data_IF_350722343031
#
_entry.id   IF_350722343031
#
_cell.length_a   1.000
_cell.length_b   1.000
_cell.length_c   1.000
_cell.angle_alpha   90.00
_cell.angle_beta   90.00
_cell.angle_gamma   90.00
#
_symmetry.space_group_name_H-M   'P 1'
#
loop_
_entity.id
_entity.type
_entity.pdbx_description
1 polymer ?
#
# COMPACT_ATOMS: atom_id res chain seq x y z
N UNK A 1 -26.12 -9.98 9.34
CA UNK A 1 -25.21 -8.89 8.75
C UNK A 1 -24.92 -9.71 7.23
N UNK A 2 -25.26 -8.98 6.35
CA UNK A 2 -25.17 -9.37 4.80
C UNK A 2 -23.82 -8.82 3.90
N UNK A 3 -23.43 -9.70 3.44
CA UNK A 3 -22.45 -9.95 2.36
C UNK A 3 -22.73 -9.52 1.51
N UNK A 4 -22.36 -8.57 0.78
CA UNK A 4 -22.74 -7.32 -0.89
C UNK A 4 -22.63 -8.20 -1.50
N UNK A 5 -20.82 -8.39 -1.42
CA UNK A 5 -19.82 -9.61 -2.39
C UNK A 5 -20.39 -10.86 -1.68
N UNK A 6 -21.06 -11.59 -2.89
CA UNK A 6 -21.82 -13.02 -1.99
C UNK A 6 -21.15 -14.16 -3.05
N UNK A 7 -20.10 -13.67 -3.79
CA UNK A 7 -19.42 -14.83 -4.24
C UNK A 7 -18.41 -15.22 -3.64
N UNK A 8 -17.71 -16.02 -3.72
CA UNK A 8 -16.01 -16.59 -3.37
C UNK A 8 -14.93 -15.40 -4.08
N UNK A 9 -14.27 -14.73 -4.15
CA UNK A 9 -13.14 -14.06 -4.63
C UNK A 9 -11.90 -14.43 -4.04
N UNK A 10 -11.04 -14.50 -5.04
CA UNK A 10 -9.44 -14.58 -4.86
C UNK A 10 -8.87 -13.59 -4.78
N UNK A 11 -8.08 -12.72 -3.46
CA UNK A 11 -7.67 -11.13 -3.04
C UNK A 11 -6.42 -11.13 -3.56
N UNK A 12 -5.95 -9.54 -4.13
CA UNK A 12 -5.12 -9.59 -4.41
C UNK A 12 -4.73 -7.84 -3.70
N UNK A 13 -4.47 -7.75 -2.83
CA UNK A 13 -4.38 -6.78 -1.71
C UNK A 13 -2.80 -6.43 -1.69
N UNK A 14 -2.86 -5.08 -2.59
CA UNK A 14 -0.86 -4.31 -2.89
C UNK A 14 -1.04 -2.93 -2.26
N UNK A 15 -0.15 -3.00 -1.27
CA UNK A 15 0.12 -1.45 -1.02
C UNK A 15 1.49 -0.96 -1.44
N UNK A 16 1.41 0.46 -1.70
CA UNK A 16 2.64 0.94 -2.08
C UNK A 16 3.41 1.97 -1.15
N UNK A 17 4.24 1.24 -1.02
CA UNK A 17 4.96 2.10 0.63
C UNK A 17 5.04 3.21 0.36
N UNK A 18 4.60 4.11 1.41
CA UNK A 18 4.86 5.71 1.36
C UNK A 18 4.18 6.48 -0.19
N UNK A 19 3.94 6.13 -0.59
CA UNK A 19 3.13 6.25 -1.99
C UNK A 19 2.53 7.14 -2.11
N UNK A 20 2.57 9.02 -2.39
CA UNK A 20 1.71 9.41 -2.25
C UNK A 20 0.85 9.65 -3.79
N UNK A 21 -0.77 10.69 -3.84
CA UNK A 21 -1.23 10.34 -4.87
C UNK A 21 -0.91 11.33 -5.71
N UNK A 22 -0.01 12.03 -5.50
CA UNK A 22 0.02 13.19 -7.04
C UNK A 22 1.32 12.37 -7.39
N UNK A 23 2.23 11.44 -6.94
CA UNK A 23 3.21 10.60 -7.56
C UNK A 23 2.76 9.71 -8.74
N UNK A 24 1.24 8.98 -8.22
CA UNK A 24 0.23 8.36 -9.04
C UNK A 24 0.05 9.50 -10.48
N UNK A 25 -0.76 10.91 -10.38
CA UNK A 25 -0.84 10.99 -11.30
C UNK A 25 0.23 11.35 -11.54
N UNK A 26 1.43 11.51 -11.56
CA UNK A 26 2.69 11.78 -12.77
C UNK A 26 3.54 10.72 -13.27
N UNK A 27 2.70 9.19 -12.67
CA UNK A 27 3.37 8.38 -12.72
C UNK A 27 2.90 7.82 -14.58
N UNK A 28 3.16 6.79 -15.49
CA UNK A 28 2.73 6.42 -16.24
C UNK A 28 2.40 4.43 -15.72
N UNK A 29 1.29 4.66 -15.21
CA UNK A 29 0.47 3.17 -14.85
C UNK A 29 -0.57 2.66 -15.58
N UNK A 30 -0.63 2.25 -16.78
CA UNK A 30 -1.38 1.58 -17.97
C UNK A 30 -1.88 0.36 -17.41
N UNK A 31 -1.01 -0.46 -16.15
CA UNK A 31 -1.59 -1.81 -15.77
C UNK A 31 -2.78 -1.26 -14.80
N UNK A 32 -2.72 -0.44 -13.91
CA UNK A 32 -3.29 -0.31 -12.89
C UNK A 32 -4.83 0.64 -13.35
N UNK A 33 -4.08 1.62 -14.22
CA UNK A 33 -5.37 2.09 -15.13
C UNK A 33 -6.77 0.83 -15.52
N UNK A 34 -5.96 -0.18 -16.31
CA UNK A 34 -6.85 -0.78 -16.73
C UNK A 34 -7.35 -1.52 -15.54
N UNK A 35 -6.98 -1.71 -14.88
CA UNK A 35 -7.92 -2.42 -13.70
C UNK A 35 -8.90 -1.65 -13.32
N UNK A 36 -8.31 -0.34 -13.08
CA UNK A 36 -9.38 0.76 -12.92
C UNK A 36 -10.44 0.98 -13.18
N UNK A 37 -10.59 0.44 -15.07
CA UNK A 37 -11.94 0.98 -15.79
C UNK A 37 -12.30 -0.60 -16.05
N UNK A 38 -12.01 -1.54 -15.50
CA UNK A 38 -12.43 -2.95 -15.38
C UNK A 38 -14.20 -3.24 -15.07
N UNK A 39 -14.86 -3.47 -15.12
CA UNK A 39 -16.20 -3.72 -14.76
C UNK A 39 -16.04 -4.14 -13.48
N UNK A 40 -16.72 -3.60 -12.57
CA UNK A 40 -16.68 -3.90 -11.02
C UNK A 40 -16.04 -3.13 -10.18
N UNK A 41 -15.22 -1.74 -10.76
CA UNK A 41 -14.06 -0.91 -10.41
C UNK A 41 -15.51 -0.23 -9.67
N UNK A 42 -15.18 0.20 -8.26
CA UNK A 42 -15.98 0.96 -7.05
C UNK A 42 -15.47 2.31 -7.50
N UNK A 43 -13.98 2.69 -7.81
CA UNK A 43 -13.44 3.68 -8.14
C UNK A 43 -13.63 4.54 -9.40
N UNK A 44 -13.65 5.74 -9.41
CA UNK A 44 -13.77 6.38 -11.08
C UNK A 44 -12.77 6.76 -11.30
N UNK A 45 -11.49 5.58 -11.44
CA UNK A 45 -9.96 5.04 -11.94
C UNK A 45 -9.36 5.22 -10.95
N UNK A 46 -8.47 5.47 -10.57
CA UNK A 46 -7.60 6.06 -9.32
C UNK A 46 -7.82 7.38 -8.69
N UNK A 47 -8.40 6.91 -7.01
CA UNK A 47 -9.20 8.12 -6.81
C UNK A 47 -7.91 8.95 -5.56
N UNK A 48 -8.29 10.04 -4.76
CA UNK A 48 -7.47 10.28 -3.92
C UNK A 48 -8.29 9.67 -2.74
N UNK A 49 -7.73 9.18 -1.43
CA UNK A 49 -8.02 8.32 -0.26
C UNK A 49 -6.92 9.04 0.40
N UNK A 50 -7.96 9.06 1.95
CA UNK A 50 -6.88 9.67 2.98
C UNK A 50 -6.73 8.62 4.31
N UNK A 51 -5.51 7.87 4.15
CA UNK A 51 -5.01 6.68 5.14
C UNK A 51 -5.41 7.22 6.55
N UNK A 52 -5.63 6.60 7.89
CA UNK A 52 -5.24 6.88 8.87
C UNK A 52 -3.83 6.88 9.83
N UNK A 53 -3.41 6.18 8.99
CA UNK A 53 -1.41 6.27 9.40
C UNK A 53 -0.76 6.93 8.96
N UNK A 54 0.28 7.47 9.16
CA UNK A 54 1.09 8.63 8.58
C UNK A 54 2.90 7.94 8.57
N UNK A 55 2.78 6.56 9.15
CA UNK A 55 3.76 5.47 8.47
C UNK A 55 3.35 4.12 8.88
N UNK A 56 4.40 3.02 8.25
CA UNK A 56 3.95 1.72 7.19
C UNK A 56 2.95 0.92 8.65
N UNK A 57 3.64 0.89 9.99
CA UNK A 57 2.92 0.19 10.87
C UNK A 57 1.72 0.30 11.58
N UNK A 58 1.47 1.52 11.73
CA UNK A 58 -0.19 2.43 12.14
C UNK A 58 -0.95 1.99 10.31
N UNK A 59 -0.58 2.65 9.36
CA UNK A 59 -1.51 2.40 8.60
C UNK A 59 -1.86 0.95 8.06
N UNK A 60 -0.89 -0.11 8.31
CA UNK A 60 -1.29 -1.04 7.89
C UNK A 60 -1.75 -2.41 9.34
N UNK A 61 -1.43 -1.36 10.15
CA UNK A 61 -2.18 -2.23 11.40
C UNK A 61 -4.03 -1.70 11.65
N UNK A 62 -4.33 -0.80 11.20
CA UNK A 62 -5.68 -0.33 10.33
C UNK A 62 -6.12 -1.55 9.35
N UNK A 63 -5.20 -1.33 8.28
CA UNK A 63 -5.69 -2.21 6.86
C UNK A 63 -5.94 -3.83 7.32
N UNK A 64 -5.39 -4.61 8.10
CA UNK A 64 -5.69 -5.48 8.87
C UNK A 64 -6.66 -5.62 9.53
N UNK A 65 -7.03 -4.65 10.22
CA UNK A 65 -8.45 -4.18 11.33
C UNK A 65 -9.60 -4.14 10.17
N UNK A 66 -9.52 -4.04 9.01
CA UNK A 66 -10.53 -3.59 7.23
C UNK A 66 -10.54 -2.49 7.70
N UNK A 67 -9.39 -1.31 7.96
CA UNK A 67 -9.70 -0.10 7.99
C UNK A 67 -9.11 0.31 6.74
N UNK A 68 -9.05 0.31 5.79
CA UNK A 68 -8.45 0.66 4.25
C UNK A 68 -8.30 2.14 4.33
N UNK A 69 -7.98 2.78 3.49
CA UNK A 69 -8.02 4.22 2.79
C UNK A 69 -9.35 4.77 2.48
N UNK A 70 -9.76 6.18 2.48
CA UNK A 70 -11.04 6.47 2.43
C UNK A 70 -11.17 7.31 1.49
N UNK A 71 -12.10 7.73 0.35
CA UNK A 71 -12.44 8.35 -0.48
C UNK A 71 -13.01 9.68 0.42
N UNK A 72 -12.92 10.93 1.02
CA UNK A 72 -13.51 12.07 1.29
C UNK A 72 -14.48 12.52 0.72
N UNK A 73 -15.57 11.93 0.12
CA UNK A 73 -16.68 12.89 -0.62
C UNK A 73 -18.00 12.97 0.37
N UNK A 74 -18.90 13.80 -0.34
CA UNK A 74 -20.30 13.30 -0.18
C UNK A 74 -21.17 12.60 -1.10
N UNK A 75 -20.26 11.31 -1.73
CA UNK A 75 -20.96 10.88 -2.96
C UNK A 75 -21.49 9.36 -2.13
N UNK A 76 -21.50 9.14 -1.04
CA UNK A 76 -22.02 8.13 -0.08
C UNK A 76 -21.84 6.61 -1.13
N UNK A 77 -20.50 6.50 -1.68
CA UNK A 77 -20.56 5.11 -2.61
C UNK A 77 -19.97 4.32 -1.39
N UNK A 78 -20.14 3.06 -2.18
CA UNK A 78 -19.70 1.63 -1.35
C UNK A 78 -18.56 1.54 -1.25
N UNK A 79 -17.88 0.88 0.17
CA UNK A 79 -16.31 0.24 -0.18
C UNK A 79 -15.42 2.05 0.37
N UNK A 80 -15.59 2.89 -0.32
CA UNK A 80 -14.87 3.93 -0.05
C UNK A 80 -14.61 4.92 0.52
N UNK A 81 -15.83 5.22 1.06
CA UNK A 81 -16.75 6.26 2.11
C UNK A 81 -16.58 5.90 3.46
N UNK A 82 -17.11 6.55 4.67
CA UNK A 82 -17.06 6.56 6.14
C UNK A 82 -18.77 6.00 6.36
N UNK A 83 -19.36 6.51 5.57
CA UNK A 83 -20.92 6.51 5.68
C UNK A 83 -21.10 5.15 5.11
N UNK A 84 -20.85 4.66 3.80
CA UNK A 84 -21.24 3.68 3.10
C UNK A 84 -20.48 1.91 3.31
N UNK A 85 -21.14 1.79 2.57
CA UNK A 85 -20.66 -0.12 3.08
C UNK A 85 -19.28 -0.47 3.22
N UNK A 86 -18.35 -0.88 4.26
CA UNK A 86 -16.73 -0.89 4.29
C UNK A 86 -17.04 -2.26 2.91
N UNK A 87 -15.73 -1.97 2.76
CA UNK A 87 -14.95 -3.46 1.97
C UNK A 87 -14.75 -4.82 2.82
N UNK A 88 -14.63 -4.54 4.02
CA UNK A 88 -14.58 -5.12 4.73
C UNK A 88 -14.83 -4.91 6.06
N UNK A 89 -15.44 -5.72 6.85
CA UNK A 89 -15.88 -6.16 8.21
C UNK A 89 -15.11 -6.51 9.03
N UNK A 90 -14.61 -6.81 10.52
CA UNK A 90 -13.70 -7.59 11.05
C UNK A 90 -14.53 -7.83 12.58
N UNK A 91 -14.31 -9.13 13.02
CA UNK A 91 -15.08 -8.99 15.09
C UNK A 91 -14.71 -7.74 16.07
N UNK A 92 -13.41 -7.38 15.85
CA UNK A 92 -13.09 -6.32 16.29
C UNK A 92 -13.78 -4.98 16.46
N UNK A 93 -14.66 -4.53 15.25
CA UNK A 93 -15.23 -3.35 14.87
C UNK A 93 -16.98 -3.36 16.14
N UNK A 94 -16.69 -3.13 16.82
CA UNK A 94 -18.14 -2.52 18.07
C UNK A 94 -19.77 -2.88 16.99
N UNK A 95 -20.22 -4.08 17.38
CA UNK A 95 -21.87 -4.02 16.85
C UNK A 95 -22.27 -3.22 17.21
N UNK A 96 -23.09 -2.08 16.62
CA UNK A 96 -23.91 -0.71 16.58
C UNK A 96 -23.36 0.01 15.74
N UNK A 97 -22.44 0.51 15.65
CA UNK A 97 -22.29 1.79 14.75
C UNK A 97 -22.92 1.66 13.42
N UNK A 98 -23.83 1.57 13.48
CA UNK A 98 -25.21 1.50 11.92
C UNK A 98 -24.82 0.42 11.14
N UNK A 99 -23.63 0.30 11.24
CA UNK A 99 -23.48 -0.86 9.26
C UNK A 99 -24.39 -2.06 9.64
N UNK A 100 -25.36 -2.36 9.18
CA UNK A 100 -25.70 -3.74 8.96
C UNK A 100 -25.45 -4.56 8.06
N UNK A 101 -24.22 -4.02 7.21
CA UNK A 101 -24.14 -4.76 5.63
C UNK A 101 -22.65 -4.11 5.38
N UNK A 102 -21.80 -5.01 4.71
CA UNK A 102 -20.59 -4.84 4.33
C UNK A 102 -20.34 -5.57 3.40
N UNK A 103 -18.90 -5.11 2.41
CA UNK A 103 -18.33 -5.94 0.86
C UNK A 103 -18.49 -7.66 1.38
N UNK A 104 -17.59 -7.85 2.44
CA UNK A 104 -17.19 -9.51 3.57
C UNK A 104 -17.33 -9.12 4.70
N UNK A 105 -18.20 -9.67 5.01
CA UNK A 105 -17.91 -10.32 6.65
C UNK A 105 -17.15 -10.92 6.86
N UNK A 106 -16.18 -10.59 7.71
CA UNK A 106 -15.10 -11.72 8.24
C UNK A 106 -15.04 -11.86 9.81
N UNK A 107 -15.45 -13.13 10.56
CA UNK A 107 -15.92 -13.61 11.71
C UNK A 107 -14.58 -13.28 12.91
N UNK A 108 -13.52 -12.95 12.40
CA UNK A 108 -12.01 -12.73 13.48
C UNK A 108 -11.46 -11.62 13.08
N UNK A 109 -10.69 -10.98 14.25
CA UNK A 109 -9.80 -9.59 14.56
C UNK A 109 -9.06 -9.18 13.49
N UNK A 110 -8.75 -9.78 12.12
CA UNK A 110 -7.79 -9.47 11.11
C UNK A 110 -8.40 -10.11 10.18
N UNK A 111 -8.28 -9.43 8.73
CA UNK A 111 -8.45 -10.11 7.19
C UNK A 111 -7.70 -11.27 7.25
N UNK A 112 -6.57 -11.76 7.66
CA UNK A 112 -5.89 -12.74 7.41
C UNK A 112 -6.45 -14.16 8.29
N UNK A 113 -7.16 -13.88 9.23
CA UNK A 113 -8.04 -14.99 10.54
C UNK A 113 -9.32 -15.01 10.02
N UNK A 114 -9.53 -14.27 9.29
CA UNK A 114 -11.46 -14.20 9.19
C UNK A 114 -11.28 -14.60 7.23
N UNK A 115 -10.16 -14.60 6.52
CA UNK A 115 -10.22 -15.72 5.33
C UNK A 115 -9.79 -16.62 5.51
N UNK A 116 -9.10 -16.97 6.48
CA UNK A 116 -8.13 -18.42 7.12
C UNK A 116 -9.38 -19.05 8.01
N UNK A 117 -10.17 -18.86 8.40
CA UNK A 117 -11.57 -19.37 8.73
C UNK A 117 -12.65 -19.85 7.51
N UNK A 118 -12.48 -19.00 6.24
CA UNK A 118 -13.31 -18.84 5.07
C UNK A 118 -12.85 -19.83 4.37
N UNK A 119 -11.17 -20.93 4.40
CA UNK A 119 -10.70 -21.84 4.24
C UNK A 119 -9.37 -21.12 3.10
N UNK A 120 -9.34 -19.91 3.00
CA UNK A 120 -8.39 -19.20 1.96
C UNK A 120 -7.00 -19.53 2.81
N UNK A 121 -5.89 -19.64 1.44
CA UNK A 121 -4.71 -20.09 1.63
C UNK A 121 -3.89 -18.73 2.14
N UNK A 122 -3.47 -18.23 2.89
CA UNK A 122 -3.09 -16.74 3.31
C UNK A 122 -1.47 -16.93 2.60
N UNK A 123 -1.40 -15.55 2.07
CA UNK A 123 0.12 -15.25 1.77
C UNK A 123 0.64 -13.90 2.16
N UNK A 124 2.34 -13.18 2.41
CA UNK A 124 2.14 -12.16 2.78
C UNK A 124 3.76 -11.72 2.03
N UNK A 125 3.70 -10.44 1.15
CA UNK A 125 5.03 -10.17 1.02
C UNK A 125 5.52 -8.60 0.95
N UNK A 126 6.64 -9.01 1.88
CA UNK A 126 7.32 -7.58 2.42
C UNK A 126 8.45 -6.86 1.94
N UNK A 127 8.76 -5.75 2.73
CA UNK A 127 10.07 -5.73 2.26
C UNK A 127 10.94 -4.19 3.78
N UNK A 128 9.37 -3.68 4.21
CA UNK A 128 9.82 -2.81 5.16
C UNK A 128 10.57 -3.15 6.78
N UNK A 129 11.25 -2.95 7.66
CA UNK A 129 11.72 -3.75 8.90
C UNK A 129 10.55 -3.86 9.36
N UNK A 130 9.16 -3.36 9.78
CA UNK A 130 7.72 -3.88 10.31
C UNK A 130 7.32 -5.27 10.39
N UNK A 131 7.96 -5.45 8.95
CA UNK A 131 7.62 -6.35 8.52
C UNK A 131 8.74 -7.99 8.82
N UNK A 132 10.37 -7.87 9.25
CA UNK A 132 11.33 -8.53 9.55
C UNK A 132 11.17 -9.41 10.42
N UNK A 133 10.29 -9.08 11.85
CA UNK A 133 10.50 -10.10 12.83
C UNK A 133 8.79 -10.10 12.82
N UNK A 134 8.79 -12.16 13.27
CA UNK A 134 7.91 -12.65 13.26
C UNK A 134 6.89 -12.24 14.77
N UNK A 135 7.35 -11.49 15.60
CA UNK A 135 7.39 -10.62 16.63
C UNK A 135 5.86 -9.49 16.41
N UNK A 136 5.82 -8.74 17.93
CA UNK A 136 4.81 -7.63 18.21
C UNK A 136 5.03 -6.89 16.78
N UNK A 137 5.05 -6.87 15.34
CA UNK A 137 5.08 -6.20 14.69
C UNK A 137 4.15 -6.40 13.68
N UNK A 138 4.11 -6.38 12.33
CA UNK A 138 2.65 -6.40 11.23
C UNK A 138 2.91 -7.94 11.18
N UNK A 139 3.88 -9.27 11.21
CA UNK A 139 3.95 -10.05 11.09
C UNK A 139 3.48 -11.36 11.54
N UNK A 140 3.31 -10.69 12.95
CA UNK A 140 2.47 -11.62 14.06
C UNK A 140 0.99 -12.33 13.70
N UNK A 141 0.38 -11.90 12.42
CA UNK A 141 -0.66 -11.72 12.16
C UNK A 141 -0.73 -13.16 11.10
N UNK A 142 0.67 -13.74 10.61
CA UNK A 142 0.73 -14.43 9.62
C UNK A 142 1.45 -15.79 10.44
N UNK A 143 0.86 -17.08 10.15
CA UNK A 143 1.53 -17.95 10.25
C UNK A 143 2.81 -18.84 9.79
N UNK A 144 3.53 -19.81 10.33
CA UNK A 144 4.73 -19.89 9.70
C UNK A 144 4.84 -20.06 8.42
N UNK A 145 5.41 -19.99 7.39
CA UNK A 145 5.63 -20.15 6.08
C UNK A 145 4.44 -19.14 5.39
N UNK A 146 3.86 -18.54 6.09
CA UNK A 146 2.34 -17.51 5.19
C UNK A 146 3.21 -16.08 5.24
N UNK A 147 4.77 -15.62 5.42
CA UNK A 147 5.13 -14.62 4.90
C UNK A 147 5.92 -14.83 4.38
N UNK A 148 6.91 -13.93 3.48
CA UNK A 148 7.97 -14.56 2.79
C UNK A 148 8.09 -12.48 3.05
N UNK A 149 10.09 -12.27 3.75
CA UNK A 149 10.48 -11.19 4.09
C UNK A 149 11.62 -10.82 2.96
N UNK A 150 11.71 -10.09 1.92
CA UNK A 150 12.51 -9.41 1.46
C UNK A 150 13.38 -8.52 1.83
N UNK A 151 13.24 -7.43 2.79
CA UNK A 151 14.32 -6.86 3.24
C UNK A 151 15.44 -7.02 3.86
N UNK A 152 16.06 -6.09 4.17
CA UNK A 152 17.51 -6.30 4.81
C UNK A 152 17.24 -6.09 6.36
N UNK A 153 17.48 -6.78 7.52
CA UNK A 153 17.93 -6.37 8.80
C UNK A 153 18.12 -5.12 9.13
N UNK A 154 19.66 -4.86 8.08
CA UNK A 154 20.19 -3.26 8.20
C UNK A 154 19.85 -2.30 7.82
N UNK A 155 19.80 -1.31 8.63
CA UNK A 155 19.37 -0.07 8.27
C UNK A 155 20.36 0.56 7.36
N UNK A 156 20.19 1.16 5.97
CA UNK A 156 21.04 1.70 4.98
C UNK A 156 21.79 1.32 4.46
N UNK A 157 21.40 -0.24 4.14
CA UNK A 157 21.94 -0.14 2.44
C UNK A 157 21.59 -0.31 1.39
N UNK A 158 21.63 -0.17 -0.01
CA UNK A 158 21.41 -0.11 -0.98
C UNK A 158 20.40 -0.65 -1.42
N UNK A 159 18.76 -0.82 -1.27
CA UNK A 159 17.78 -1.58 -1.65
C UNK A 159 18.15 -1.82 -3.01
N UNK A 160 18.19 -3.49 -3.18
CA UNK A 160 18.60 -4.34 -4.25
C UNK A 160 17.27 -4.12 -5.03
N UNK A 161 17.42 -5.02 -6.61
CA UNK A 161 15.84 -4.53 -6.75
C UNK A 161 15.31 -6.21 -6.32
N UNK A 162 15.95 -7.11 -6.10
CA UNK A 162 16.11 -8.69 -5.77
C UNK A 162 15.29 -8.95 -4.39
N UNK A 163 15.97 -6.92 -3.48
CA UNK A 163 15.28 -7.00 -2.50
C UNK A 163 13.90 -6.95 -2.08
N UNK A 164 13.03 -6.12 -3.64
CA UNK A 164 11.60 -5.89 -3.90
C UNK A 164 10.57 -7.01 -3.72
N UNK A 165 9.56 -7.26 -3.10
CA UNK A 165 9.05 -8.38 -3.06
C UNK A 165 7.62 -8.38 -4.67
N UNK A 166 7.86 -6.90 -5.45
CA UNK A 166 7.09 -7.19 -6.84
C UNK A 166 8.62 -7.48 -8.16
N UNK A 167 9.82 -7.77 -7.26
CA UNK A 167 10.51 -8.39 -8.31
C UNK A 167 10.23 -10.24 -8.30
N UNK A 168 9.78 -10.82 -7.52
CA UNK A 168 9.47 -12.14 -7.21
C UNK A 168 8.35 -12.89 -7.56
N UNK A 169 7.87 -12.26 -8.71
CA UNK A 169 6.44 -12.57 -9.36
C UNK A 169 6.27 -14.18 -9.22
N UNK A 170 7.26 -15.14 -9.96
CA UNK A 170 7.39 -16.81 -9.47
C UNK A 170 7.02 -17.33 -8.01
N UNK A 171 7.87 -16.92 -7.71
CA UNK A 171 7.67 -17.21 -6.07
C UNK A 171 6.16 -16.84 -5.38
N UNK A 172 5.70 -15.59 -5.51
CA UNK A 172 4.56 -15.08 -5.65
C UNK A 172 3.06 -16.19 -6.12
N UNK A 173 3.32 -17.08 -7.61
CA UNK A 173 2.62 -17.37 -8.26
C UNK A 173 2.35 -18.92 -7.58
N UNK A 174 3.36 -19.27 -7.28
CA UNK A 174 3.87 -20.76 -7.08
C UNK A 174 3.63 -20.77 -5.30
N UNK A 175 3.18 -19.74 -5.00
CA UNK A 175 2.77 -19.81 -3.11
C UNK A 175 1.69 -20.29 -3.19
N UNK A 176 0.33 -20.09 -4.44
CA UNK A 176 -0.45 -19.96 -4.52
C UNK A 176 -1.12 -20.66 -5.54
N UNK A 177 -0.60 -21.01 -6.60
CA UNK A 177 -0.74 -21.83 -7.95
C UNK A 177 -1.57 -23.08 -7.63
N UNK A 178 -1.96 -23.80 -6.66
CA UNK A 178 -2.43 -25.08 -6.10
C UNK A 178 -3.43 -24.71 -5.61
N UNK A 179 -3.68 -23.45 -5.19
CA UNK A 179 -4.81 -23.41 -4.13
C UNK A 179 -5.87 -22.57 -4.85
N UNK A 180 -7.60 -23.16 -4.51
CA UNK A 180 -8.90 -22.71 -4.89
C UNK A 180 -8.88 -21.67 -4.91
N UNK A 181 -8.82 -21.34 -3.14
CA UNK A 181 -9.11 -19.66 -2.41
C UNK A 181 -7.93 -18.96 -2.05
N UNK A 182 -7.39 -17.95 -2.18
CA UNK A 182 -6.12 -17.73 -1.69
C UNK A 182 -6.28 -15.83 -1.23
N UNK A 183 -5.66 -15.11 -0.47
CA UNK A 183 -5.39 -14.35 0.15
C UNK A 183 -4.03 -13.66 -0.09
N UNK A 184 -3.84 -12.65 -1.18
CA UNK A 184 -2.18 -12.33 -1.14
C UNK A 184 -2.22 -11.07 -1.06
N UNK A 185 -1.16 -10.59 0.51
CA UNK A 185 -0.75 -9.24 0.61
C UNK A 185 0.59 -9.31 0.46
N UNK A 186 0.78 -7.83 -0.56
CA UNK A 186 1.88 -7.57 -1.00
C UNK A 186 2.25 -5.71 -0.51
N UNK A 187 2.97 -5.68 0.34
CA UNK A 187 3.73 -4.33 0.61
C UNK A 187 4.76 -4.17 -0.34
N UNK A 188 4.43 -3.35 -1.49
CA UNK A 188 5.38 -3.03 -2.43
C UNK A 188 6.16 -2.28 -2.01
N UNK A 189 7.38 -1.99 -1.59
CA UNK A 189 8.55 -1.29 -0.74
C UNK A 189 9.15 0.11 -2.48
N UNK A 190 8.82 -0.29 -3.07
CA UNK A 190 9.81 0.34 -4.37
C UNK A 190 9.60 1.76 -4.18
N UNK A 191 8.04 2.56 -3.95
CA UNK A 191 7.78 3.63 -3.53
C UNK A 191 8.40 3.90 -2.94
N UNK A 192 8.95 3.31 -1.30
CA UNK A 192 9.61 4.17 -0.43
C UNK A 192 11.21 4.20 -0.59
N UNK A 193 11.81 5.21 0.23
CA UNK A 193 13.10 5.37 -0.03
C UNK A 193 14.08 3.97 0.41
N UNK A 194 15.36 4.19 -0.60
CA UNK A 194 15.59 4.90 -1.31
C UNK A 194 15.02 5.35 -2.84
N UNK A 195 13.93 4.13 -3.28
CA UNK A 195 13.53 4.62 -4.32
C UNK A 195 14.34 3.71 -5.77
N UNK A 196 15.14 2.84 -5.31
CA UNK A 196 16.17 2.06 -6.07
C UNK A 196 15.52 0.82 -6.92
N UNK A 197 14.98 1.16 -7.94
CA UNK A 197 14.15 -0.05 -9.42
C UNK A 197 15.36 -0.12 -10.02
N UNK A 198 16.50 0.77 -10.12
CA UNK A 198 17.84 1.07 -10.82
C UNK A 198 18.43 1.59 -10.68
N UNK A 199 19.99 1.51 -10.84
CA UNK A 199 21.15 2.18 -10.29
C UNK A 199 20.65 3.54 -10.58
N UNK A 200 20.75 4.36 -9.58
CA UNK A 200 21.16 5.62 -9.49
C UNK A 200 22.38 6.53 -9.35
N UNK A 201 22.05 7.13 -10.25
CA UNK A 201 23.48 8.61 -9.86
C UNK A 201 24.04 8.50 -8.18
N UNK A 202 25.67 8.54 -8.23
CA UNK A 202 25.78 9.12 -7.59
C UNK A 202 25.37 10.57 -6.77
N UNK A 203 25.15 11.38 -7.78
CA UNK A 203 24.65 12.66 -7.56
C UNK A 203 23.19 12.66 -5.79
N UNK A 204 22.22 11.73 -7.24
CA UNK A 204 21.21 11.69 -6.02
C UNK A 204 21.18 10.96 -4.69
N UNK A 205 21.92 9.61 -4.85
CA UNK A 205 22.46 8.82 -3.92
C UNK A 205 22.89 10.36 -2.91
N UNK A 206 23.60 10.84 -3.02
CA UNK A 206 24.08 12.19 -1.67
C UNK A 206 22.82 12.80 -1.45
N UNK A 207 21.75 12.97 -2.56
CA UNK A 207 20.79 13.89 -2.36
C UNK A 207 20.13 13.23 -1.28
N UNK A 208 19.70 11.90 -1.72
CA UNK A 208 19.21 10.77 -0.34
C UNK A 208 19.62 10.65 0.63
N UNK A 209 21.03 10.61 0.97
CA UNK A 209 21.39 10.86 2.50
C UNK A 209 21.47 12.11 3.10
N UNK A 210 21.74 13.13 2.30
CA UNK A 210 21.50 14.67 2.45
C UNK A 210 20.03 15.00 2.92
N UNK A 211 18.95 14.33 2.51
CA UNK A 211 17.38 14.14 2.87
C UNK A 211 17.11 13.34 3.85
N UNK A 212 17.94 12.46 4.23
CA UNK A 212 17.93 11.26 5.22
C UNK A 212 18.29 12.11 6.28
N UNK A 213 19.17 13.55 6.44
CA UNK A 213 19.04 13.89 7.90
C UNK A 213 17.94 15.05 8.05
N UNK A 214 17.10 15.31 7.05
CA UNK A 214 16.20 16.34 7.34
C UNK A 214 14.76 15.68 7.93
N UNK A 215 14.58 14.45 8.26
CA UNK A 215 13.60 13.58 8.85
C UNK A 215 12.66 14.37 9.62
N UNK A 216 11.53 14.75 9.80
CA UNK A 216 10.94 14.85 11.02
C UNK A 216 11.67 14.48 12.52
N UNK A 217 12.42 15.49 13.05
CA UNK A 217 12.74 15.05 14.57
C UNK A 217 14.26 15.53 14.59
N UNK A 218 14.88 15.81 13.46
CA UNK A 218 16.23 16.12 13.44
C UNK A 218 16.50 17.24 13.96
N UNK A 219 17.71 18.08 14.43
CA UNK A 219 17.58 18.98 14.55
C UNK A 219 19.22 20.09 13.98
N UNK A 220 19.98 19.58 14.02
CA UNK A 220 21.51 19.63 13.84
C UNK A 220 21.34 19.38 12.04
N UNK A 221 21.26 20.46 11.13
CA UNK A 221 21.45 20.41 9.61
C UNK A 221 22.17 22.25 9.65
N UNK A 222 23.05 21.99 9.52
CA UNK A 222 23.92 23.50 8.59
C UNK A 222 23.54 23.79 7.44
N UNK A 223 23.00 22.82 6.74
CA UNK A 223 22.81 23.03 5.05
C UNK A 223 20.77 22.54 5.04
N UNK A 224 20.14 23.41 4.83
CA UNK A 224 18.75 23.30 4.60
C UNK A 224 18.23 22.72 3.47
N UNK A 225 17.66 21.72 3.86
CA UNK A 225 16.96 20.79 2.57
C UNK A 225 15.78 21.55 1.77
N UNK A 226 15.40 21.48 0.26
CA UNK A 226 14.88 22.59 -0.15
C UNK A 226 13.61 21.82 -1.15
N UNK A 227 12.36 22.22 -1.31
CA UNK A 227 11.43 21.55 -2.12
C UNK A 227 12.37 21.13 -3.52
N UNK A 228 12.95 22.42 -4.26
CA UNK A 228 14.14 22.25 -5.24
C UNK A 228 14.44 21.05 -5.13
N UNK A 229 15.30 20.53 -3.88
CA UNK A 229 15.84 19.21 -4.13
C UNK A 229 14.70 18.06 -4.15
N UNK A 230 13.46 18.00 -3.48
CA UNK A 230 13.15 16.88 -3.22
C UNK A 230 12.27 16.79 -4.46
N UNK A 231 11.94 17.59 -5.13
CA UNK A 231 11.23 17.37 -6.43
C UNK A 231 12.11 16.28 -7.39
N UNK A 232 13.17 16.33 -7.24
CA UNK A 232 14.05 15.12 -7.30
C UNK A 232 13.69 13.68 -6.86
N UNK A 233 13.67 13.78 -5.92
CA UNK A 233 13.29 12.49 -4.69
C UNK A 233 11.85 12.18 -5.08
N UNK A 234 10.79 13.03 -5.92
CA UNK A 234 9.54 12.62 -6.38
C UNK A 234 9.14 12.18 -7.62
N UNK A 235 10.35 11.98 -8.04
CA UNK A 235 10.85 11.50 -9.56
C UNK A 235 11.21 10.17 -9.58
N UNK A 236 12.09 9.82 -8.48
CA UNK A 236 12.35 8.57 -8.35
C UNK A 236 10.87 8.08 -7.75
N UNK A 237 10.35 8.43 -6.90
CA UNK A 237 9.08 7.73 -6.43
C UNK A 237 8.18 7.38 -7.40
N UNK A 238 8.34 8.42 -8.71
CA UNK A 238 7.28 8.17 -9.61
C UNK A 238 7.69 7.12 -10.47
N UNK A 239 9.34 6.84 -11.21
CA UNK A 239 9.87 5.46 -11.85
C UNK A 239 9.58 4.72 -11.00
N UNK A 240 9.94 4.63 -9.67
CA UNK A 240 9.90 3.45 -9.20
C UNK A 240 8.24 3.00 -8.92
N UNK A 241 6.91 3.62 -9.03
CA UNK A 241 5.51 3.23 -9.33
C UNK A 241 5.25 2.34 -10.79
N UNK A 242 6.02 3.50 -11.52
CA UNK A 242 6.24 2.67 -12.80
C UNK A 242 6.71 1.22 -13.13
N UNK A 243 7.43 0.98 -12.51
CA UNK A 243 8.40 -0.11 -12.06
C UNK A 243 7.31 -1.08 -11.24
N UNK A 244 6.42 -0.47 -10.34
CA UNK A 244 5.44 -1.66 -9.89
C UNK A 244 4.43 -1.92 -10.49
N UNK A 245 3.77 -0.97 -11.36
CA UNK A 245 2.79 -1.42 -12.68
C UNK A 245 3.92 -1.95 -13.36
N UNK A 246 4.84 -2.09 -14.22
CA UNK A 246 5.20 -2.80 -14.70
C UNK A 246 5.16 -4.54 -14.44
N UNK A 247 5.60 -4.69 -12.82
CA UNK A 247 5.39 -5.54 -12.52
C UNK A 247 3.91 -6.88 -12.13
N UNK A 248 3.45 -5.48 -11.57
CA UNK A 248 1.81 -6.09 -11.56
C UNK A 248 1.36 -6.73 -12.93
N UNK A 249 1.73 -5.85 -13.95
CA UNK A 249 1.39 -6.55 -15.07
C UNK A 249 1.16 -7.90 -15.62
N UNK A 250 3.02 -8.23 -14.94
CA UNK A 250 3.82 -9.84 -15.40
C UNK A 250 2.45 -10.66 -14.39
N UNK A 251 2.56 -10.07 -13.19
CA UNK A 251 1.90 -10.82 -12.17
C UNK A 251 0.42 -11.18 -12.38
N UNK A 252 -0.68 -9.87 -13.21
CA UNK A 252 -1.94 -10.53 -13.46
C UNK A 252 -2.14 -11.40 -14.63
N UNK A 253 -0.87 -11.56 -15.27
CA UNK A 253 -1.17 -12.53 -17.07
C UNK A 253 -0.61 -13.54 -16.02
N UNK A 254 -0.36 -13.72 -14.91
CA UNK A 254 0.20 -15.35 -14.38
C UNK A 254 -1.05 -15.36 -13.31
N UNK A 255 -1.55 -15.33 -12.70
CA UNK A 255 -2.56 -15.66 -11.84
C UNK A 255 -3.15 -16.72 -11.88
N UNK A 256 -3.45 -17.29 -11.14
CA UNK A 256 -4.83 -17.90 -11.29
C UNK A 256 -6.28 -17.26 -11.57
N UNK A 257 -6.94 -17.80 -12.49
CA UNK A 257 -7.81 -17.11 -13.16
C UNK A 257 -9.27 -17.82 -13.00
N UNK A 258 -9.23 -18.98 -12.33
CA UNK A 258 -10.83 -19.90 -12.08
C UNK A 258 -11.76 -18.97 -11.15
N UNK A 259 -11.48 -17.62 -10.66
CA UNK A 259 -12.34 -17.52 -9.72
C UNK A 259 -11.96 -15.70 -10.26
N UNK A 260 -13.79 -15.29 -9.90
CA UNK A 260 -13.09 -13.57 -9.99
C UNK A 260 -12.62 -13.03 -8.67
N UNK A 261 -11.90 -12.01 -9.33
CA UNK A 261 -10.12 -11.87 -8.49
C UNK A 261 -10.36 -9.95 -7.92
N UNK A 262 -10.55 -9.62 -6.48
CA UNK A 262 -10.83 -8.83 -5.80
C UNK A 262 -9.54 -7.94 -5.67
N UNK A 263 -9.05 -6.92 -6.24
CA UNK A 263 -7.74 -6.28 -6.27
C UNK A 263 -8.22 -5.22 -5.42
N UNK A 264 -7.29 -4.77 -4.96
CA UNK A 264 -7.00 -3.60 -3.79
C UNK A 264 -5.82 -2.96 -3.84
N UNK A 265 -5.44 -1.70 -4.59
CA UNK A 265 -4.27 -1.04 -4.56
C UNK A 265 -4.43 0.04 -4.08
N UNK A 266 -3.88 0.50 -2.75
CA UNK A 266 -3.71 1.63 -2.38
C UNK A 266 -2.26 1.75 -1.68
N UNK A 267 -2.13 3.28 -1.45
CA UNK A 267 -0.89 4.09 -0.92
C UNK A 267 -0.93 3.27 0.60
N UNK A 268 -0.24 2.99 1.61
CA UNK A 268 -0.31 2.93 3.13
C UNK A 268 -0.05 4.14 3.59
N UNK A 269 0.95 5.43 3.61
CA UNK A 269 0.75 6.86 3.51
C UNK A 269 1.22 7.14 3.03
N UNK A 270 1.68 8.79 2.66
CA UNK A 270 2.24 9.72 1.68
C UNK A 270 3.80 9.76 2.22
N UNK A 271 4.77 10.73 1.92
CA UNK A 271 6.12 11.32 2.01
C UNK A 271 6.10 12.43 1.78
N UNK A 272 6.68 13.58 2.42
CA UNK A 272 7.00 14.96 2.30
C UNK A 272 8.45 14.67 1.42
N UNK A 273 8.27 15.52 0.33
CA UNK A 273 9.23 15.70 -0.55
C UNK A 273 10.30 17.95 -0.71
N UNK A 274 9.81 18.09 0.80
CA UNK A 274 10.38 19.40 1.05
C UNK A 274 9.45 20.61 1.49
N UNK A 275 7.87 19.97 1.37
CA UNK A 275 6.91 21.12 1.80
C UNK A 275 7.07 21.45 3.31
N UNK A 276 7.29 23.12 3.27
CA UNK A 276 7.21 23.82 4.52
C UNK A 276 6.27 23.23 4.97
N UNK A 277 6.96 23.21 6.59
CA UNK A 277 5.71 22.66 7.51
C UNK A 277 6.52 24.07 8.96
N UNK A 278 5.21 24.12 9.75
CA UNK A 278 5.63 24.66 10.54
C UNK A 278 6.45 24.25 11.54
N UNK A 279 7.32 23.79 12.33
CA UNK A 279 8.03 22.74 13.38
C UNK A 279 7.26 23.67 14.55
N UNK A 280 6.78 22.95 15.69
CA UNK A 280 5.75 22.93 16.68
C UNK A 280 6.75 23.29 17.90
N UNK A 281 8.42 23.31 17.66
CA UNK A 281 8.76 23.28 18.65
C UNK A 281 9.92 25.00 18.61
N UNK A 282 10.00 25.08 17.77
CA UNK A 282 10.82 26.38 17.01
C UNK A 282 10.23 27.63 16.58
N UNK A 283 8.79 26.94 15.72
CA UNK A 283 7.78 28.50 15.45
C UNK A 283 7.98 28.69 13.91
N UNK A 284 9.39 27.68 13.32
CA UNK A 284 9.93 28.32 12.09
C UNK A 284 9.28 27.23 10.90
N UNK A 285 9.29 27.90 9.92
CA UNK A 285 9.13 27.13 8.53
C UNK A 285 9.83 26.52 8.20
N UNK A 286 9.92 25.06 7.89
CA UNK A 286 10.88 24.17 7.79
C UNK A 286 10.31 23.27 6.42
N UNK A 287 11.48 22.76 6.06
CA UNK A 287 11.60 21.88 4.79
C UNK A 287 11.13 20.31 5.01
N UNK A 288 10.50 19.23 5.63
CA UNK A 288 11.07 18.61 5.96
C UNK A 288 11.29 17.47 4.68
N UNK A 289 11.96 15.88 4.68
CA UNK A 289 11.77 14.90 3.80
C UNK A 289 11.11 13.61 4.63
N UNK A 290 10.49 12.48 4.06
CA UNK A 290 10.27 11.52 4.71
C UNK A 290 8.70 11.71 5.12
N UNK A 291 8.24 11.11 6.23
CA UNK A 291 7.29 10.71 6.78
C UNK A 291 7.04 10.97 8.40
N UNK A 292 6.03 10.69 9.10
CA UNK A 292 5.76 10.29 10.60
C UNK A 292 5.81 11.90 11.51
N UNK A 293 5.11 12.75 10.64
CA UNK A 293 4.26 14.14 10.56
C UNK A 293 3.65 14.58 10.49
N UNK A 294 2.92 15.76 10.66
CA UNK A 294 1.01 15.77 10.71
C UNK A 294 1.49 16.63 9.16
N UNK A 295 1.32 15.82 7.57
CA UNK A 295 1.39 16.68 6.75
C UNK A 295 0.16 16.17 5.72
N UNK A 296 -0.19 17.08 5.13
CA UNK A 296 -1.92 16.27 4.14
C UNK A 296 -1.44 15.54 2.77
N UNK A 297 0.24 15.53 2.62
CA UNK A 297 0.75 14.79 1.59
C UNK A 297 1.32 13.44 2.10
N UNK A 298 1.25 13.28 3.29
CA UNK A 298 1.56 12.09 4.72
C UNK A 298 0.12 11.10 3.99
N UNK A 299 -0.84 12.27 4.39
CA UNK A 299 -2.26 10.88 4.77
C UNK A 299 -2.88 11.05 3.27
N UNK A 300 -2.74 11.71 2.52
CA UNK A 300 -3.10 11.84 0.41
C UNK A 300 -2.70 10.61 -0.14
N UNK A 301 -2.79 9.20 -0.37
CA UNK A 301 -2.42 8.09 -0.84
C UNK A 301 -3.94 8.20 -1.88
N UNK A 302 -3.18 7.39 -2.96
CA UNK A 302 -3.98 6.62 -3.90
C UNK A 302 -5.13 5.52 -3.57
N UNK A 303 -6.16 5.54 -3.81
CA UNK A 303 -7.09 4.07 -3.65
C UNK A 303 -7.54 3.26 -4.99
N UNK A 304 -7.90 2.32 -5.01
CA UNK A 304 -8.42 1.80 -5.91
C UNK A 304 -8.93 0.38 -5.17
N UNK A 305 -10.21 0.40 -6.06
CA UNK A 305 -11.22 -1.18 -5.83
C UNK A 305 -11.71 -1.39 -6.64
N UNK A 306 -11.21 -2.64 -7.22
CA UNK A 306 -11.91 -4.02 -8.26
C UNK A 306 -12.39 -5.15 -7.50
N UNK A 307 -13.79 -4.99 -7.53
CA UNK A 307 -14.43 -6.53 -6.83
C UNK A 307 -14.55 -8.07 -7.89
N UNK A 308 -14.10 -7.53 -8.74
CA UNK A 308 -14.01 -9.16 -10.17
C UNK A 308 -13.49 -8.65 -10.98
N UNK A 309 -12.12 -8.00 -10.82
CA UNK A 309 -10.96 -8.08 -11.98
C UNK A 309 -11.12 -9.34 -12.68
N UNK A 310 -11.21 -9.80 -14.25
CA UNK A 310 -10.83 -10.89 -14.95
C UNK A 310 -9.93 -10.16 -15.84
N UNK A 311 -9.27 -11.14 -16.01
CA UNK A 311 -7.59 -10.93 -17.14
C UNK A 311 -8.83 -11.03 -18.66
N UNK A 312 -9.62 -11.82 -18.67
CA UNK A 312 -10.51 -12.73 -19.73
C UNK A 312 -11.83 -12.11 -19.92
N UNK A 313 -12.34 -11.01 -19.27
CA UNK A 313 -13.59 -9.86 -19.44
C UNK A 313 -12.67 -9.53 -21.06
N UNK A 314 -13.04 -9.86 -22.41
CA UNK A 314 -13.32 -9.11 -23.38
C UNK A 314 -14.41 -7.89 -23.25
N UNK A 315 -13.67 -7.16 -24.25
CA UNK A 315 -14.05 -5.66 -24.48
C UNK A 315 -15.76 -5.47 -24.89
#
# INVERSE_FOLDING_TARGET
>A
MTDLITHDHNVLFLTLDSCRYDTFTMANTPTIDLVASHERAHTNGVEIAETDGNYTYLAHKGFFAGHIPVIRDDSGRDYVTKEGHPLWRVSVIPKGRGLKTAGINLSDSTLQDGYRKKGYAIRGFGGTTFFANEGIQLRRHYQDGEFTYFGDSTYGTPRLVDRLPMSHIEEIVQSIESEDKWFVFVNSTATHFPYHVEPVDPELEELIDHARKHRAGRRDLEKRYTQKEGKKLHQLQVRALEYVDAQLSKLLSVLPNDKPLLVLICGDHGESFGEQHLDGVSGERRSYWGHKHNHIEIFRVPLLINTGYSHNSEK
#
